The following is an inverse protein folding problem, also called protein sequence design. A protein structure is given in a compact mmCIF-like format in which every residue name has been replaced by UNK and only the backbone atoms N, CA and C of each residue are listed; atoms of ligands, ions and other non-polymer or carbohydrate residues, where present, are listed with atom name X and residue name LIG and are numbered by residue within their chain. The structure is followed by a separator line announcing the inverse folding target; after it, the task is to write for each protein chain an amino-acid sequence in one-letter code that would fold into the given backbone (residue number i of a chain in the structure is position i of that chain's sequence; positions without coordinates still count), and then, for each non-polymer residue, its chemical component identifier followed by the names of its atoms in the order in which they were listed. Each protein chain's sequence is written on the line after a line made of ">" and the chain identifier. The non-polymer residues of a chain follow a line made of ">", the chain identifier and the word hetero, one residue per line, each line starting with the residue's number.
data_IF_577447407728
#
_entry.id   IF_577447407728
#
_cell.length_a   1.000
_cell.length_b   1.000
_cell.length_c   1.000
_cell.angle_alpha   90.00
_cell.angle_beta   90.00
_cell.angle_gamma   90.00
#
_symmetry.space_group_name_H-M   'P 1'
#
loop_
_entity.id
_entity.type
_entity.pdbx_description
1 polymer ?
#
# COMPACT_ATOMS: atom_id res chain seq x y z
N UNK A 1 -7.22 -27.14 42.49
CA UNK A 1 -8.62 -27.35 41.47
C UNK A 1 -8.81 -26.03 40.80
N UNK A 2 -8.02 -26.90 39.63
CA UNK A 2 -8.57 -25.85 37.99
C UNK A 2 -9.56 -26.54 37.83
N UNK A 3 -10.69 -25.35 37.11
CA UNK A 3 -11.57 -25.44 36.44
C UNK A 3 -11.52 -25.13 34.83
N UNK A 4 -11.34 -25.94 34.15
CA UNK A 4 -11.56 -25.60 32.82
C UNK A 4 -12.48 -25.27 32.11
N UNK A 5 -12.69 -24.07 31.80
CA UNK A 5 -13.85 -23.54 30.61
C UNK A 5 -13.64 -23.96 29.21
N UNK A 6 -13.87 -24.77 28.60
CA UNK A 6 -13.86 -25.09 27.33
C UNK A 6 -15.55 -24.53 26.58
N UNK A 7 -14.90 -23.93 25.04
CA UNK A 7 -15.62 -22.96 24.68
C UNK A 7 -15.08 -23.21 22.91
N UNK A 8 -16.23 -24.12 22.80
CA UNK A 8 -16.16 -24.22 20.99
C UNK A 8 -17.49 -23.73 20.42
N UNK A 9 -16.96 -22.29 19.83
CA UNK A 9 -17.53 -22.14 18.50
C UNK A 9 -17.77 -22.59 17.13
N UNK A 10 -18.53 -23.01 16.98
CA UNK A 10 -18.87 -24.00 16.01
C UNK A 10 -19.78 -22.97 14.94
N UNK A 11 -19.02 -22.34 13.94
CA UNK A 11 -19.89 -21.58 12.96
C UNK A 11 -20.06 -22.86 11.87
N UNK A 12 -21.54 -22.86 11.51
CA UNK A 12 -22.16 -23.53 10.12
C UNK A 12 -22.37 -22.78 8.91
N UNK A 13 -21.17 -23.36 8.32
CA UNK A 13 -21.74 -22.57 6.85
C UNK A 13 -22.87 -23.36 6.48
N UNK A 14 -24.23 -22.72 6.23
CA UNK A 14 -25.33 -22.55 5.26
C UNK A 14 -24.70 -22.86 4.05
N UNK A 15 -24.64 -23.98 3.16
CA UNK A 15 -24.68 -23.76 1.51
C UNK A 15 -26.18 -23.36 1.07
N UNK A 16 -26.20 -22.37 0.78
CA UNK A 16 -27.84 -22.36 -0.63
C UNK A 16 -27.65 -22.82 -1.44
N UNK A 17 -28.02 -23.99 -1.66
CA UNK A 17 -28.30 -24.50 -3.26
C UNK A 17 -29.71 -23.76 -4.05
N UNK A 18 -29.65 -22.66 -4.74
CA UNK A 18 -30.71 -22.40 -6.09
C UNK A 18 -30.79 -23.27 -6.98
N UNK A 19 -31.90 -23.67 -6.89
CA UNK A 19 -32.28 -24.55 -8.10
C UNK A 19 -32.50 -23.38 -9.41
N UNK A 20 -32.05 -23.56 -10.97
CA UNK A 20 -33.00 -22.83 -11.39
C UNK A 20 -33.80 -23.73 -12.76
N UNK A 21 -35.44 -22.84 -12.81
CA UNK A 21 -35.92 -23.29 -14.07
C UNK A 21 -35.53 -23.25 -15.28
N UNK A 22 -35.30 -24.73 -15.65
CA UNK A 22 -35.24 -24.48 -17.48
C UNK A 22 -36.61 -23.46 -17.93
N UNK A 23 -37.03 -22.78 -19.07
CA UNK A 23 -37.83 -22.38 -19.72
C UNK A 23 -37.43 -22.65 -21.16
N UNK A 24 -38.39 -23.29 -22.03
CA UNK A 24 -38.31 -23.61 -23.21
C UNK A 24 -38.34 -23.02 -24.30
N UNK A 25 -37.74 -23.44 -25.58
CA UNK A 25 -37.81 -23.09 -26.60
C UNK A 25 -39.24 -23.08 -27.56
N UNK A 26 -39.46 -21.39 -28.13
CA UNK A 26 -40.44 -21.79 -28.79
C UNK A 26 -39.83 -20.69 -30.42
N UNK A 27 -40.36 -21.58 -31.12
CA UNK A 27 -39.78 -21.46 -32.55
C UNK A 27 -40.89 -20.50 -32.88
N UNK A 28 -40.16 -19.52 -34.19
CA UNK A 28 -41.38 -18.41 -34.71
C UNK A 28 -40.71 -18.35 -36.19
N UNK A 29 -41.06 -19.00 -37.27
CA UNK A 29 -39.82 -18.52 -38.42
C UNK A 29 -40.59 -17.20 -39.09
N UNK A 30 -39.62 -16.39 -39.65
CA UNK A 30 -40.01 -14.62 -40.14
C UNK A 30 -39.10 -14.75 -41.06
N UNK A 31 -39.11 -14.77 -42.30
CA UNK A 31 -38.30 -14.71 -43.55
C UNK A 31 -38.69 -13.65 -43.43
N UNK A 32 -37.39 -12.21 -43.91
CA UNK A 32 -37.40 -11.29 -45.27
C UNK A 32 -35.69 -10.43 -45.12
N UNK A 33 -35.58 -10.56 -46.41
CA UNK A 33 -34.86 -10.27 -47.32
C UNK A 33 -33.01 -9.24 -46.70
N UNK A 34 -32.33 -9.64 -47.30
CA UNK A 34 -30.88 -8.73 -47.31
C UNK A 34 -30.73 -7.33 -47.56
N UNK A 35 -30.17 -6.84 -46.36
CA UNK A 35 -29.44 -5.69 -46.82
C UNK A 35 -27.68 -6.23 -46.21
N UNK A 36 -26.51 -6.33 -46.73
CA UNK A 36 -25.18 -6.06 -46.46
C UNK A 36 -25.09 -4.55 -46.04
N UNK A 37 -24.62 -4.77 -44.91
CA UNK A 37 -24.17 -3.65 -44.07
C UNK A 37 -23.43 -3.87 -43.47
N UNK A 38 -21.87 -3.94 -43.44
CA UNK A 38 -20.66 -3.72 -42.64
C UNK A 38 -20.84 -4.11 -41.29
N UNK A 39 -20.89 -5.19 -40.92
CA UNK A 39 -20.44 -5.80 -39.92
C UNK A 39 -19.36 -5.61 -39.45
N UNK A 40 -18.82 -4.35 -38.92
CA UNK A 40 -18.48 -3.88 -37.91
C UNK A 40 -17.89 -4.78 -36.94
N UNK A 41 -17.23 -5.81 -36.61
CA UNK A 41 -17.16 -7.01 -35.26
C UNK A 41 -16.72 -5.93 -34.04
N UNK A 42 -17.77 -5.14 -33.66
CA UNK A 42 -17.29 -4.55 -32.10
C UNK A 42 -17.14 -6.21 -31.31
N UNK A 43 -16.17 -6.60 -31.30
CA UNK A 43 -16.03 -7.46 -30.16
C UNK A 43 -15.39 -7.14 -28.76
N UNK A 44 -17.03 -6.55 -28.28
CA UNK A 44 -17.08 -6.20 -26.56
C UNK A 44 -15.84 -6.84 -25.87
N UNK A 45 -14.68 -6.44 -25.25
CA UNK A 45 -13.81 -7.30 -24.44
C UNK A 45 -14.41 -7.35 -23.21
N UNK A 46 -15.57 -8.93 -23.16
CA UNK A 46 -16.03 -8.49 -21.91
C UNK A 46 -15.01 -8.82 -20.89
N UNK A 47 -13.49 -8.85 -21.18
CA UNK A 47 -12.76 -9.24 -19.99
C UNK A 47 -12.60 -7.77 -19.65
N UNK A 48 -13.76 -7.31 -18.42
CA UNK A 48 -13.19 -6.12 -16.93
C UNK A 48 -11.94 -6.42 -16.80
N UNK A 49 -10.53 -6.34 -17.70
CA UNK A 49 -9.32 -5.57 -17.28
C UNK A 49 -9.18 -4.36 -16.75
N UNK A 50 -9.03 -4.21 -15.25
CA UNK A 50 -8.09 -3.45 -14.58
C UNK A 50 -7.13 -2.72 -15.60
N UNK A 51 -8.09 -1.57 -16.25
CA UNK A 51 -6.31 -0.99 -17.06
C UNK A 51 -5.88 -0.59 -16.45
N UNK A 52 -4.51 -0.56 -16.65
CA UNK A 52 -3.48 -0.12 -15.78
C UNK A 52 -2.75 1.09 -16.26
N UNK A 53 -3.83 1.75 -16.65
CA UNK A 53 -2.92 2.93 -17.75
C UNK A 53 -2.52 4.15 -16.37
N UNK A 54 -2.15 5.09 -17.36
CA UNK A 54 -1.54 6.43 -16.15
C UNK A 54 -2.45 7.04 -15.04
N UNK A 55 -1.76 7.12 -14.52
CA UNK A 55 -2.87 7.80 -13.48
C UNK A 55 -3.29 8.94 -13.39
N UNK A 56 -5.11 8.84 -12.84
CA UNK A 56 -5.78 10.05 -13.56
C UNK A 56 -4.94 11.34 -12.91
N UNK A 57 -5.71 12.61 -12.86
CA UNK A 57 -4.64 14.05 -12.79
C UNK A 57 -3.99 13.81 -10.83
N UNK A 58 -3.11 14.38 -11.07
CA UNK A 58 -2.28 14.07 -9.65
C UNK A 58 -3.12 15.87 -9.01
N UNK A 59 -3.36 15.55 -7.78
CA UNK A 59 -3.70 16.35 -6.94
C UNK A 59 -3.00 16.69 -6.12
N UNK A 60 -2.14 17.83 -5.55
CA UNK A 60 -1.31 18.24 -4.52
C UNK A 60 -1.98 18.18 -3.18
N UNK A 61 -1.33 17.47 -2.09
CA UNK A 61 -1.86 16.96 -0.98
C UNK A 61 -1.91 18.76 -0.22
N UNK A 62 -2.91 18.41 0.92
CA UNK A 62 -2.90 19.45 1.76
C UNK A 62 -1.98 19.00 3.18
N UNK A 63 -0.39 19.61 3.47
CA UNK A 63 -0.03 19.09 4.48
C UNK A 63 0.46 20.33 5.53
N UNK A 64 0.64 19.98 6.92
CA UNK A 64 1.24 20.04 7.95
C UNK A 64 2.86 21.31 7.31
N UNK A 65 2.94 22.46 7.27
CA UNK A 65 4.15 23.46 7.16
C UNK A 65 5.22 22.61 7.10
N UNK A 66 5.71 22.03 7.68
CA UNK A 66 6.74 20.81 7.85
C UNK A 66 6.96 20.07 6.71
N UNK A 67 5.77 19.51 6.40
CA UNK A 67 6.31 17.85 5.64
C UNK A 67 5.95 18.72 3.92
N UNK A 68 6.05 20.59 3.78
CA UNK A 68 5.83 21.46 2.83
C UNK A 68 7.10 20.32 1.20
N UNK A 69 7.14 20.51 0.38
CA UNK A 69 8.02 20.40 -0.05
C UNK A 69 8.36 21.49 -0.67
N UNK A 70 10.00 21.93 -1.82
CA UNK A 70 9.73 23.37 -1.80
C UNK A 70 8.56 24.02 -3.45
N UNK A 71 8.19 25.01 -3.79
CA UNK A 71 6.98 25.90 -4.35
C UNK A 71 7.91 25.20 -6.05
N UNK A 72 8.64 24.80 -5.73
CA UNK A 72 9.40 24.75 -7.38
C UNK A 72 9.73 23.44 -7.56
N UNK A 73 9.25 22.23 -7.05
CA UNK A 73 9.03 20.82 -7.02
C UNK A 73 7.78 20.89 -7.53
N UNK A 74 7.60 20.00 -8.83
CA UNK A 74 6.54 18.91 -9.49
C UNK A 74 6.39 17.83 -8.92
N UNK A 75 4.88 17.50 -8.69
CA UNK A 75 4.39 16.18 -7.94
C UNK A 75 4.46 15.15 -9.73
N UNK A 76 5.13 14.03 -9.78
CA UNK A 76 5.50 13.15 -10.77
C UNK A 76 4.50 11.69 -10.39
N UNK A 77 4.22 11.76 -9.34
CA UNK A 77 3.43 10.25 -8.99
C UNK A 77 2.91 10.43 -7.45
N UNK A 78 1.77 9.72 -7.44
CA UNK A 78 0.84 9.38 -6.48
C UNK A 78 0.45 7.57 -6.28
N UNK A 79 0.70 7.06 -5.34
CA UNK A 79 0.82 6.00 -4.67
C UNK A 79 0.24 5.45 -3.34
N UNK A 80 -0.78 4.73 -3.77
CA UNK A 80 -1.43 4.06 -2.07
C UNK A 80 -0.83 2.75 -1.94
N UNK A 81 -0.32 2.82 -0.47
CA UNK A 81 0.47 1.79 -0.21
C UNK A 81 -0.15 0.92 0.94
N UNK A 82 -0.05 -0.50 1.19
CA UNK A 82 -0.33 -1.39 1.46
C UNK A 82 0.84 -2.51 2.12
N UNK A 83 0.76 -2.79 3.63
CA UNK A 83 1.85 -3.52 3.51
C UNK A 83 1.97 -3.45 5.39
N UNK A 84 3.26 -3.77 5.53
CA UNK A 84 3.52 -4.12 7.00
C UNK A 84 4.95 -3.30 7.81
N UNK A 85 5.19 -2.68 8.70
CA UNK A 85 5.74 -2.16 9.59
C UNK A 85 6.47 -3.25 9.90
N UNK A 86 7.85 -3.64 9.71
CA UNK A 86 8.90 -4.80 10.27
C UNK A 86 9.67 -4.28 11.80
N UNK A 87 9.19 -5.03 12.56
CA UNK A 87 9.84 -4.58 14.29
C UNK A 87 11.04 -5.87 13.96
N UNK A 88 11.72 -5.63 14.89
CA UNK A 88 12.86 -7.07 15.49
C UNK A 88 13.05 -6.33 17.32
N UNK A 89 12.67 -7.13 17.95
CA UNK A 89 13.17 -7.13 19.40
C UNK A 89 14.54 -7.46 20.02
N UNK A 90 14.51 -6.04 20.51
CA UNK A 90 15.60 -5.96 20.63
C UNK A 90 16.37 -5.37 21.93
N UNK A 91 17.20 -5.65 22.60
CA UNK A 91 17.73 -4.67 23.78
C UNK A 91 17.38 -3.51 23.87
N UNK A 92 16.87 -3.11 24.99
CA UNK A 92 16.45 -1.41 24.88
C UNK A 92 17.73 -0.23 24.93
N UNK A 93 18.53 0.60 24.11
CA UNK A 93 19.57 0.89 24.31
C UNK A 93 19.57 1.93 25.43
N UNK A 94 18.44 2.03 26.36
CA UNK A 94 18.20 3.20 27.17
C UNK A 94 18.24 2.44 28.39
N UNK A 95 18.18 1.10 28.62
CA UNK A 95 18.65 1.10 29.81
C UNK A 95 19.80 -0.39 30.09
N UNK A 96 21.02 0.42 30.97
CA UNK A 96 21.94 0.20 31.08
C UNK A 96 22.09 -1.57 31.76
N UNK A 97 23.13 -1.99 30.69
CA UNK A 97 23.15 -4.33 30.85
C UNK A 97 23.24 -4.22 32.29
N UNK A 98 23.70 -3.95 32.80
CA UNK A 98 23.49 -3.83 34.82
C UNK A 98 22.04 -3.72 35.23
N UNK A 99 21.46 -3.45 34.84
CA UNK A 99 19.98 -3.41 35.36
C UNK A 99 19.13 -4.40 34.39
N UNK A 100 19.55 -5.07 34.35
CA UNK A 100 18.43 -6.36 33.59
C UNK A 100 18.25 -6.10 31.98
N UNK A 101 18.29 -7.32 31.41
CA UNK A 101 17.26 -6.75 29.92
C UNK A 101 16.02 -6.61 29.87
N UNK A 102 15.84 -5.42 29.56
CA UNK A 102 14.13 -5.09 29.10
C UNK A 102 14.13 -5.21 26.94
N UNK A 103 13.78 -5.80 26.31
CA UNK A 103 14.12 -5.90 25.43
C UNK A 103 12.84 -5.36 24.37
N UNK A 104 12.76 -4.56 23.40
CA UNK A 104 11.33 -3.51 23.23
C UNK A 104 11.78 -3.70 21.20
N UNK A 105 10.73 -3.46 20.87
CA UNK A 105 9.67 -3.59 19.30
C UNK A 105 10.88 -2.63 18.81
N UNK A 106 12.16 -3.11 18.11
CA UNK A 106 12.87 -1.41 16.93
C UNK A 106 12.45 -1.71 15.73
N UNK A 107 12.37 -0.85 15.46
CA UNK A 107 11.74 -0.94 13.84
C UNK A 107 12.74 -1.31 12.88
N UNK A 108 12.53 -1.98 11.79
CA UNK A 108 13.46 -2.51 11.17
C UNK A 108 13.33 -2.25 9.65
N UNK A 109 12.40 -2.21 9.06
CA UNK A 109 11.93 -2.16 7.54
C UNK A 109 10.02 -2.06 7.88
N UNK A 110 10.07 -1.33 6.25
CA UNK A 110 9.02 -1.50 5.84
C UNK A 110 9.19 -2.81 4.83
N UNK A 111 7.80 -2.86 4.65
CA UNK A 111 7.81 -4.24 3.31
C UNK A 111 6.13 -4.24 2.79
N UNK A 112 6.12 -3.53 1.42
CA UNK A 112 4.73 -2.82 1.04
C UNK A 112 4.58 -2.66 -0.47
N UNK A 113 3.35 -2.70 -0.67
CA UNK A 113 3.26 -2.47 -2.38
C UNK A 113 2.55 -1.18 -2.49
N UNK A 114 2.75 -0.25 -3.59
CA UNK A 114 2.19 0.56 -4.51
C UNK A 114 1.37 0.03 -5.07
N UNK A 115 0.33 0.94 -4.96
CA UNK A 115 -0.83 0.58 -5.92
C UNK A 115 -1.10 2.27 -6.61
N UNK A 116 -1.02 2.07 -8.15
CA UNK A 116 -2.25 3.01 -8.65
C UNK A 116 -3.45 3.68 -8.15
N UNK A 117 -4.20 4.60 -9.06
CA UNK A 117 -5.74 4.97 -8.62
C UNK A 117 -5.97 4.02 -9.61
N UNK A 118 -5.84 3.25 -10.14
CA UNK A 118 -6.73 1.92 -10.92
C UNK A 118 -6.28 0.21 -9.79
N UNK A 119 -5.95 1.11 -9.01
CA UNK A 119 -5.61 -0.82 -7.94
C UNK A 119 -4.25 -1.65 -9.15
N UNK A 120 -3.80 -0.99 -9.52
CA UNK A 120 -2.73 -1.59 -10.23
C UNK A 120 -1.63 -1.74 -9.52
N UNK A 121 -0.60 -2.40 -9.69
CA UNK A 121 0.36 -2.93 -9.07
C UNK A 121 1.15 -1.96 -9.20
N UNK A 122 2.43 -1.21 -8.80
CA UNK A 122 3.16 0.33 -9.16
C UNK A 122 4.73 -0.01 -8.92
N UNK A 123 4.47 -0.82 -7.69
CA UNK A 123 5.89 -0.63 -7.36
C UNK A 123 6.16 -1.33 -5.69
N UNK A 124 7.22 -1.02 -4.98
CA UNK A 124 7.36 -1.57 -3.49
C UNK A 124 7.99 -1.06 -3.07
N UNK A 125 8.03 -0.84 -1.68
CA UNK A 125 8.69 -0.44 -0.73
C UNK A 125 9.52 -0.76 0.49
N UNK A 126 10.84 -1.01 0.46
CA UNK A 126 11.08 -1.72 1.30
C UNK A 126 12.61 -0.84 2.34
N UNK A 127 13.65 -1.95 3.13
CA UNK A 127 14.50 -1.63 3.81
C UNK A 127 15.57 -0.24 3.33
N UNK A 128 15.81 0.68 3.86
CA UNK A 128 16.34 1.79 3.93
C UNK A 128 16.22 3.21 2.79
N UNK A 129 14.69 3.69 3.23
CA UNK A 129 13.47 3.57 2.90
C UNK A 129 13.99 3.48 1.13
N UNK A 130 13.62 2.42 0.69
CA UNK A 130 13.60 2.18 -0.62
C UNK A 130 12.01 2.13 -1.32
N UNK A 131 11.87 2.65 -2.09
CA UNK A 131 11.12 2.48 -3.20
C UNK A 131 11.49 2.04 -4.27
N UNK A 132 10.90 1.24 -5.26
CA UNK A 132 11.14 0.68 -6.67
C UNK A 132 9.83 0.66 -7.26
N UNK A 133 9.67 1.29 -8.64
CA UNK A 133 8.97 1.27 -9.37
C UNK A 133 8.67 -0.59 -10.30
N UNK A 134 7.46 -0.47 -10.57
CA UNK A 134 7.57 -1.68 -12.00
C UNK A 134 8.55 -1.57 -13.17
N UNK A 135 8.74 -0.16 -13.72
CA UNK A 135 9.61 -0.34 -14.49
C UNK A 135 10.82 -0.08 -14.40
N UNK A 136 11.35 -0.78 -12.94
CA UNK A 136 12.70 -0.72 -12.59
C UNK A 136 13.66 0.10 -12.00
N UNK A 137 12.90 1.15 -12.42
CA UNK A 137 13.91 2.59 -11.32
C UNK A 137 13.72 2.51 -9.74
N UNK A 138 14.35 3.18 -9.07
CA UNK A 138 14.48 3.31 -7.88
C UNK A 138 14.77 4.55 -7.08
N UNK A 139 14.17 4.94 -5.83
CA UNK A 139 14.74 5.80 -5.34
C UNK A 139 14.37 5.44 -3.02
N UNK A 140 15.93 6.09 -2.42
CA UNK A 140 15.89 5.80 -1.71
C UNK A 140 15.76 7.13 -1.43
N UNK A 141 15.50 7.28 -0.14
CA UNK A 141 15.45 8.53 0.74
C UNK A 141 15.92 8.66 1.89
N UNK A 142 15.85 9.76 2.53
CA UNK A 142 16.62 10.27 4.23
C UNK A 142 15.17 11.02 4.75
N UNK A 143 15.19 10.74 5.80
CA UNK A 143 14.14 11.37 6.90
C UNK A 143 14.59 12.59 6.73
N UNK A 144 13.80 14.09 6.69
CA UNK A 144 13.61 15.39 6.43
C UNK A 144 13.03 16.23 7.65
N UNK A 145 11.63 15.58 7.26
CA UNK A 145 10.51 16.20 8.45
C UNK A 145 9.92 14.85 8.86
N UNK A 146 8.56 15.28 10.52
CA UNK A 146 7.95 14.38 10.38
C UNK A 146 7.03 15.11 11.35
N UNK A 147 6.00 14.75 11.01
CA UNK A 147 4.04 15.36 11.61
C UNK A 147 3.33 14.10 11.78
N UNK A 148 2.88 14.45 13.34
CA UNK A 148 2.25 13.02 14.13
C UNK A 148 0.52 12.75 12.45
N UNK A 149 0.03 11.66 12.82
CA UNK A 149 -0.61 11.26 12.01
C UNK A 149 -2.27 11.78 12.70
N UNK A 150 -3.34 12.60 11.60
CA UNK A 150 -4.12 12.71 12.59
C UNK A 150 -5.57 11.34 12.96
N UNK A 151 -4.87 10.22 12.38
CA UNK A 151 -5.27 8.68 12.59
C UNK A 151 -4.56 8.71 13.93
N UNK A 152 -5.44 8.15 15.27
CA UNK A 152 -4.75 7.64 16.14
C UNK A 152 -4.35 6.15 15.48
N UNK A 153 -2.93 5.95 16.90
CA UNK A 153 -2.15 4.45 16.09
C UNK A 153 -1.47 4.00 15.00
N UNK A 154 -1.23 5.41 14.49
CA UNK A 154 -0.60 5.04 13.25
C UNK A 154 1.21 6.09 13.27
N UNK A 155 1.84 5.74 12.35
CA UNK A 155 3.22 5.79 11.93
C UNK A 155 2.99 7.28 11.78
N UNK A 156 3.99 8.10 12.11
CA UNK A 156 3.68 9.74 11.75
C UNK A 156 3.90 9.99 10.51
N UNK A 157 3.47 11.01 9.89
CA UNK A 157 3.65 11.36 8.16
C UNK A 157 4.75 11.84 8.18
N UNK A 158 5.74 11.81 7.14
CA UNK A 158 6.96 12.14 6.40
C UNK A 158 7.15 13.16 5.53
N UNK A 159 8.00 14.03 5.30
CA UNK A 159 8.55 13.97 4.63
C UNK A 159 10.18 13.92 4.43
N UNK A 160 10.42 13.24 2.92
CA UNK A 160 12.00 13.12 3.09
C UNK A 160 12.09 13.30 1.65
N UNK A 161 13.69 13.45 1.69
CA UNK A 161 14.54 13.44 0.35
C UNK A 161 15.07 12.61 -0.37
N UNK A 162 15.37 12.82 -1.52
CA UNK A 162 16.03 11.59 -2.25
C UNK A 162 17.81 11.29 -2.06
N UNK A 163 18.02 10.34 -1.14
CA UNK A 163 19.59 10.27 -1.21
C UNK A 163 20.02 9.79 -2.67
N UNK A 164 19.54 8.91 -3.24
CA UNK A 164 19.72 8.16 -4.13
C UNK A 164 18.70 8.37 -5.33
N UNK A 165 19.11 7.81 -6.57
CA UNK A 165 18.34 7.54 -7.83
C UNK A 165 18.91 6.50 -8.38
N UNK A 166 18.27 4.97 -8.68
CA UNK A 166 18.97 4.09 -9.64
C UNK A 166 17.71 4.07 -10.84
N UNK A 167 18.65 3.36 -11.71
CA UNK A 167 17.45 3.11 -13.50
C UNK A 167 16.77 4.50 -14.32
N UNK A 168 16.43 3.90 -14.85
CA UNK A 168 15.33 4.78 -15.56
C UNK A 168 14.00 4.86 -15.73
N UNK A 169 13.06 5.81 -15.31
CA UNK A 169 11.26 5.56 -15.17
C UNK A 169 11.18 6.61 -14.17
N UNK A 170 10.49 6.32 -13.56
CA UNK A 170 9.14 7.34 -12.61
C UNK A 170 10.25 7.80 -11.24
N UNK A 171 10.96 6.85 -11.04
CA UNK A 171 11.86 7.35 -9.79
C UNK A 171 12.95 7.70 -10.20
N UNK A 172 13.83 8.12 -11.31
CA UNK A 172 14.70 8.01 -11.93
C UNK A 172 15.19 9.84 -11.13
N UNK A 173 14.21 10.57 -11.39
CA UNK A 173 14.81 11.85 -11.08
C UNK A 173 14.02 12.48 -9.83
N UNK A 174 13.18 11.72 -8.98
CA UNK A 174 12.88 12.25 -7.34
C UNK A 174 14.21 12.81 -6.72
N UNK A 175 13.34 13.89 -6.19
CA UNK A 175 13.56 14.81 -5.59
C UNK A 175 13.03 14.59 -3.88
N UNK A 176 12.05 14.61 -3.76
CA UNK A 176 11.06 14.18 -2.46
C UNK A 176 10.14 13.19 -2.79
N UNK A 177 9.88 12.98 -1.18
CA UNK A 177 9.14 11.86 -1.17
C UNK A 177 8.04 12.24 -0.04
N UNK A 178 7.09 12.58 0.20
CA UNK A 178 5.76 12.45 1.11
C UNK A 178 5.37 11.31 1.33
N UNK A 179 5.06 10.81 2.50
CA UNK A 179 4.15 10.12 3.41
C UNK A 179 3.31 10.69 3.88
N UNK A 180 1.97 10.49 3.87
CA UNK A 180 0.53 11.27 4.21
C UNK A 180 -0.78 10.16 4.69
N UNK A 181 -1.45 10.61 5.11
CA UNK A 181 -2.63 9.57 5.79
C UNK A 181 -2.74 8.29 6.21
N UNK A 182 -1.05 8.08 6.91
CA UNK A 182 -0.73 6.88 7.64
C UNK A 182 -2.05 6.38 8.48
N UNK A 183 -2.42 5.13 8.46
CA UNK A 183 -3.00 4.25 9.07
C UNK A 183 -2.24 3.12 9.66
N UNK A 184 -2.25 2.78 11.19
CA UNK A 184 -1.56 1.68 12.04
C UNK A 184 -0.17 1.48 11.75
N UNK A 185 0.51 0.77 11.54
CA UNK A 185 2.16 0.62 11.85
C UNK A 185 2.58 0.51 12.82
N UNK A 186 2.18 1.27 13.93
CA UNK A 186 2.74 1.56 14.81
C UNK A 186 3.12 -0.15 15.63
N UNK A 187 4.79 -0.07 16.22
CA UNK A 187 5.10 -0.95 17.38
C UNK A 187 4.12 -1.29 18.40
N UNK A 188 3.62 -1.82 19.07
CA UNK A 188 3.34 -2.47 20.15
C UNK A 188 3.70 -1.68 21.29
N UNK A 189 3.18 -1.34 22.85
CA UNK A 189 3.48 -1.30 23.62
C UNK A 189 4.06 -1.60 24.64
N UNK A 190 5.19 -2.12 24.96
CA UNK A 190 5.80 -2.83 26.35
C UNK A 190 6.92 -3.47 25.79
N UNK A 191 7.17 -4.55 26.77
CA UNK A 191 8.78 -5.16 26.22
C UNK A 191 8.31 -6.40 25.20
N UNK A 192 8.92 -6.74 24.39
CA UNK A 192 8.84 -8.29 24.16
C UNK A 192 9.91 -9.14 24.22
N UNK A 193 9.59 -10.51 24.45
CA UNK A 193 9.65 -11.76 25.22
C UNK A 193 11.20 -12.12 24.63
N UNK A 194 11.23 -11.96 23.28
CA UNK A 194 12.26 -13.09 22.60
C UNK A 194 13.14 -12.36 21.47
N UNK A 195 14.42 -11.92 22.19
CA UNK A 195 15.45 -11.24 21.17
C UNK A 195 15.34 -11.78 20.44
N UNK A 196 15.55 -10.84 19.31
CA UNK A 196 15.50 -11.25 17.81
C UNK A 196 14.28 -11.95 17.48
N UNK A 197 13.29 -11.72 17.20
CA UNK A 197 11.71 -12.32 17.01
C UNK A 197 11.35 -11.09 15.88
N UNK A 198 10.71 -11.32 15.29
CA UNK A 198 10.33 -10.13 14.19
C UNK A 198 8.48 -9.95 14.48
N UNK A 199 8.02 -9.23 13.94
CA UNK A 199 6.67 -8.63 14.28
C UNK A 199 6.40 -8.00 13.26
N UNK A 200 5.65 -8.23 12.01
CA UNK A 200 5.04 -7.12 10.97
C UNK A 200 3.48 -6.23 11.33
N UNK A 201 3.71 -5.38 11.48
CA UNK A 201 2.62 -4.52 12.07
C UNK A 201 1.39 -4.25 10.61
N UNK A 202 0.59 -4.49 10.32
CA UNK A 202 0.00 -3.75 9.27
C UNK A 202 -0.12 -2.49 8.99
N UNK A 203 0.22 -1.75 8.21
CA UNK A 203 -0.20 -0.39 7.83
C UNK A 203 -0.36 -0.12 6.39
N UNK A 204 -1.13 1.26 6.14
CA UNK A 204 -0.97 1.99 5.12
C UNK A 204 -0.85 3.12 4.61
N UNK A 205 -0.39 3.79 3.87
CA UNK A 205 -0.05 5.47 3.68
C UNK A 205 -0.41 5.54 2.22
N UNK A 206 -0.56 7.24 1.50
CA UNK A 206 -0.65 7.48 0.28
C UNK A 206 1.32 8.19 0.43
N UNK A 207 1.86 7.83 -0.56
CA UNK A 207 2.81 8.65 -1.13
C UNK A 207 3.12 9.25 -2.42
N UNK A 208 3.98 10.66 -1.92
CA UNK A 208 3.65 11.11 -3.20
C UNK A 208 4.97 12.06 -3.65
N UNK A 209 5.85 11.66 -5.00
CA UNK A 209 6.95 11.54 -5.09
C UNK A 209 7.21 12.69 -6.44
N UNK A 210 7.71 13.76 -6.01
CA UNK A 210 8.17 15.44 -6.60
C UNK A 210 9.89 15.31 -7.51
N UNK A 211 9.85 16.02 -7.95
CA UNK A 211 10.99 16.01 -9.09
C UNK A 211 11.32 17.96 -8.67
N UNK A 212 12.49 18.11 -8.89
CA UNK A 212 12.86 19.58 -8.79
C UNK A 212 13.00 20.18 -7.47
N UNK A 213 12.92 20.98 -6.72
CA UNK A 213 13.38 22.03 -5.66
C UNK A 213 14.36 21.81 -5.22
N UNK A 214 15.46 21.64 -5.81
CA UNK A 214 16.39 21.69 -5.19
C UNK A 214 17.56 23.02 -5.42
#
# INVERSE_FOLDING_TARGET
>A
MFKFVNSNYLRSCFLATAVLPLAGCGAAEGNSTSSEGDLQSSSADLRGGRHCGPTGPLVEPTVPAALSVPTTATMVARYHEVGTQIYTCLPDPTVPADAGTSDIWTFKAPSATLYNSHCCVAGTHFAGPTWRSVDGSTVVGDKVASAASPNANSIPMLLLKAKSNTGSGIFSNVTYVQRLDTQGGVAPSGACDTEGAELAVPYEANYYFYTGGV
#
